data_IF_578085904187
#
_entry.id   IF_578085904187
#
_cell.length_a   1.000
_cell.length_b   1.000
_cell.length_c   1.000
_cell.angle_alpha   90.00
_cell.angle_beta   90.00
_cell.angle_gamma   90.00
#
_symmetry.space_group_name_H-M   'P 1'
#
loop_
_entity.id
_entity.type
_entity.pdbx_description
1 polymer ?
#
# COMPACT_ATOMS: atom_id res chain seq x y z
N UNK A 1 30.27 48.35 40.00
CA UNK A 1 31.09 48.68 40.25
C UNK A 1 31.47 49.49 38.47
N UNK A 2 31.21 50.34 37.98
CA UNK A 2 31.77 51.47 36.87
C UNK A 2 31.53 51.19 35.79
N UNK A 3 30.70 51.42 34.82
CA UNK A 3 30.38 53.02 33.92
C UNK A 3 31.66 53.37 33.06
N UNK A 4 31.71 53.14 31.72
CA UNK A 4 31.28 54.38 31.10
C UNK A 4 30.81 54.42 29.27
N UNK A 5 29.84 55.01 29.33
CA UNK A 5 29.52 55.61 27.76
C UNK A 5 30.53 56.21 26.55
N UNK A 6 30.91 56.32 26.07
CA UNK A 6 30.98 58.08 25.08
C UNK A 6 30.60 57.45 23.47
N UNK A 7 29.68 57.97 23.23
CA UNK A 7 29.11 59.13 22.48
C UNK A 7 29.92 59.82 20.99
N UNK A 8 29.29 59.65 19.73
CA UNK A 8 29.39 60.96 18.68
C UNK A 8 30.64 60.95 17.88
N UNK A 9 30.43 60.98 16.77
CA UNK A 9 30.56 62.46 15.60
C UNK A 9 30.12 62.02 14.66
N UNK A 10 29.36 62.53 14.15
CA UNK A 10 29.04 62.61 12.27
C UNK A 10 29.80 63.58 11.41
N UNK A 11 30.24 63.05 10.59
CA UNK A 11 30.86 63.97 9.46
C UNK A 11 30.38 63.65 7.89
N UNK A 12 29.52 64.31 7.47
CA UNK A 12 29.12 64.21 5.88
C UNK A 12 29.82 64.47 4.75
N UNK A 13 29.96 64.13 4.07
CA UNK A 13 30.35 65.30 2.50
C UNK A 13 29.61 64.94 1.61
N UNK A 14 29.50 65.72 0.90
CA UNK A 14 28.90 65.94 -0.05
C UNK A 14 29.39 65.79 -1.55
N UNK A 15 28.96 65.10 -3.11
CA UNK A 15 29.31 65.82 -4.38
C UNK A 15 30.17 64.54 -4.95
N UNK A 16 29.52 63.88 -5.98
CA UNK A 16 29.50 64.40 -7.49
C UNK A 16 28.18 63.41 -8.18
N UNK A 17 28.24 64.04 -9.28
CA UNK A 17 27.13 63.16 -10.11
C UNK A 17 28.00 63.00 -10.90
N UNK A 18 27.97 61.84 -11.60
CA UNK A 18 28.33 61.34 -12.72
C UNK A 18 27.56 60.77 -13.74
N UNK A 19 26.77 61.11 -14.90
CA UNK A 19 25.72 60.10 -15.25
C UNK A 19 26.67 59.18 -16.26
N UNK A 20 26.65 57.60 -16.52
CA UNK A 20 26.80 57.13 -17.06
C UNK A 20 25.67 56.28 -17.65
N UNK A 21 25.59 55.93 -19.16
CA UNK A 21 24.44 55.05 -20.03
C UNK A 21 24.12 54.51 -19.52
N UNK A 22 22.64 53.94 -19.38
CA UNK A 22 21.70 52.93 -19.56
C UNK A 22 22.37 52.11 -20.47
N UNK A 23 22.90 50.93 -20.14
CA UNK A 23 22.66 49.20 -20.68
C UNK A 23 21.38 48.87 -20.30
N UNK A 24 20.63 48.75 -21.36
CA UNK A 24 19.23 47.60 -21.27
C UNK A 24 20.14 46.08 -20.73
N UNK A 25 20.32 45.56 -20.09
CA UNK A 25 20.30 44.47 -19.81
C UNK A 25 19.09 44.36 -19.78
N UNK A 26 18.32 42.85 -20.77
CA UNK A 26 17.25 42.64 -20.65
C UNK A 26 17.30 41.27 -19.48
N UNK A 27 15.91 41.47 -18.44
CA UNK A 27 15.97 40.71 -17.49
C UNK A 27 15.34 39.59 -17.91
N UNK A 28 16.37 38.94 -18.22
CA UNK A 28 15.55 37.13 -18.17
C UNK A 28 14.44 37.15 -17.61
N UNK A 29 14.00 36.81 -18.29
CA UNK A 29 12.70 36.08 -17.27
C UNK A 29 12.62 34.98 -17.09
N UNK A 30 12.64 34.71 -16.06
CA UNK A 30 12.51 32.67 -15.00
C UNK A 30 11.25 32.78 -15.69
N UNK A 31 11.41 31.74 -17.01
CA UNK A 31 10.34 30.92 -17.72
C UNK A 31 9.56 29.95 -16.59
N UNK A 32 8.18 30.31 -16.08
CA UNK A 32 7.95 29.39 -15.50
C UNK A 32 8.01 28.17 -16.13
N UNK A 33 8.25 27.12 -15.87
CA UNK A 33 7.88 25.69 -16.14
C UNK A 33 6.31 25.75 -16.82
N UNK A 34 6.56 25.59 -18.50
CA UNK A 34 5.27 25.96 -19.48
C UNK A 34 4.66 25.01 -18.89
N UNK A 35 3.01 25.53 -19.41
CA UNK A 35 1.72 24.30 -19.69
C UNK A 35 2.38 23.20 -20.68
N UNK A 36 1.69 22.07 -20.04
CA UNK A 36 2.43 20.70 -21.06
C UNK A 36 1.54 20.88 -22.18
N UNK A 37 2.57 20.67 -22.83
CA UNK A 37 2.72 20.35 -24.68
C UNK A 37 1.48 19.63 -25.12
N UNK A 38 0.63 18.58 -23.95
CA UNK A 38 -0.32 17.44 -24.62
C UNK A 38 -1.49 18.09 -23.73
N UNK A 39 -2.29 17.89 -24.52
CA UNK A 39 -3.71 17.76 -23.80
C UNK A 39 -4.35 17.04 -22.41
N UNK A 40 -5.04 17.51 -21.56
CA UNK A 40 -5.19 17.03 -20.26
C UNK A 40 -5.57 15.71 -20.31
N UNK A 41 -4.60 14.67 -19.96
CA UNK A 41 -4.96 13.35 -19.66
C UNK A 41 -5.62 13.33 -18.64
N UNK A 42 -7.06 12.89 -18.85
CA UNK A 42 -8.47 13.15 -17.71
C UNK A 42 -8.16 12.19 -16.59
N UNK A 43 -7.07 11.17 -17.06
CA UNK A 43 -6.95 10.33 -15.83
C UNK A 43 -6.12 10.57 -14.41
N UNK A 44 -5.02 11.75 -15.05
CA UNK A 44 -3.73 12.16 -13.96
C UNK A 44 -3.80 14.16 -14.08
N UNK A 45 -3.55 14.53 -13.07
CA UNK A 45 -3.03 16.11 -13.35
C UNK A 45 -1.80 16.21 -13.91
N UNK A 46 -0.20 15.70 -13.69
CA UNK A 46 0.21 15.07 -14.51
C UNK A 46 0.70 13.87 -15.06
N UNK A 47 1.50 13.36 -16.01
CA UNK A 47 2.01 12.56 -16.80
C UNK A 47 3.44 12.53 -16.70
N UNK A 48 3.99 11.63 -16.45
CA UNK A 48 5.46 10.86 -16.71
C UNK A 48 6.06 9.71 -17.75
N UNK A 49 6.57 10.51 -18.41
CA UNK A 49 6.81 9.51 -19.23
C UNK A 49 8.37 10.03 -19.78
N UNK A 50 9.49 8.45 -19.82
CA UNK A 50 10.63 8.64 -20.17
C UNK A 50 10.95 8.66 -22.01
N UNK A 51 10.02 8.37 -22.94
CA UNK A 51 10.10 8.71 -24.23
C UNK A 51 9.50 10.19 -24.15
N UNK A 52 9.23 11.07 -23.36
CA UNK A 52 9.27 12.48 -23.49
C UNK A 52 7.69 12.69 -23.94
N UNK A 53 7.04 11.94 -24.33
CA UNK A 53 5.69 12.05 -24.21
C UNK A 53 4.60 12.36 -23.00
N UNK A 54 5.15 12.62 -22.03
CA UNK A 54 4.52 13.35 -20.79
C UNK A 54 4.70 14.53 -20.54
N UNK A 55 4.48 14.98 -19.69
CA UNK A 55 5.27 16.75 -19.14
C UNK A 55 6.32 16.52 -18.42
N UNK A 56 6.42 15.17 -17.84
CA UNK A 56 8.14 15.16 -17.13
C UNK A 56 8.76 13.66 -17.66
N UNK A 57 10.22 13.57 -17.51
CA UNK A 57 10.48 12.20 -18.22
C UNK A 57 11.25 11.14 -16.60
N UNK A 58 11.36 12.48 -15.91
CA UNK A 58 10.94 11.58 -14.50
C UNK A 58 10.69 11.68 -13.56
N UNK A 59 10.26 11.04 -12.25
CA UNK A 59 9.35 10.91 -11.54
C UNK A 59 9.58 12.18 -10.55
N UNK A 60 11.10 12.21 -10.13
CA UNK A 60 11.08 13.15 -9.01
C UNK A 60 11.03 14.46 -9.69
N UNK A 61 11.05 14.88 -10.85
CA UNK A 61 10.64 16.28 -11.47
C UNK A 61 9.05 16.37 -11.50
N UNK A 62 8.52 15.33 -11.18
CA UNK A 62 7.09 15.57 -11.30
C UNK A 62 6.69 16.17 -10.13
N UNK A 63 7.34 14.84 -9.03
CA UNK A 63 7.41 15.85 -7.57
C UNK A 63 7.72 16.62 -7.27
N UNK A 64 8.45 17.48 -7.96
CA UNK A 64 9.43 18.91 -7.13
C UNK A 64 8.48 19.77 -8.28
N UNK A 65 7.42 19.39 -9.19
CA UNK A 65 6.99 20.56 -9.55
C UNK A 65 5.60 20.54 -8.96
N UNK A 66 4.94 20.00 -7.98
CA UNK A 66 3.75 20.08 -7.18
C UNK A 66 3.90 21.16 -6.18
N UNK A 67 2.55 22.18 -6.32
CA UNK A 67 2.69 23.11 -5.33
C UNK A 67 2.56 22.76 -4.10
N UNK A 68 3.31 23.28 -3.16
CA UNK A 68 3.12 22.31 -1.44
C UNK A 68 2.00 22.65 -1.15
N UNK A 69 0.91 23.35 -1.25
CA UNK A 69 -0.31 23.18 -0.35
C UNK A 69 -1.89 23.38 -1.78
N UNK A 70 -1.36 22.28 -2.41
CA UNK A 70 -2.63 21.58 -3.27
C UNK A 70 -3.47 21.16 -2.97
N UNK A 71 -4.74 22.09 -2.90
CA UNK A 71 -6.49 21.63 -2.38
C UNK A 71 -6.63 20.06 -2.79
N UNK A 72 -6.50 18.60 -2.41
CA UNK A 72 -7.34 17.78 -2.96
C UNK A 72 -6.12 16.51 -3.43
N UNK A 73 -6.21 15.57 -3.67
CA UNK A 73 -5.40 14.92 -3.88
C UNK A 73 -4.46 14.75 -5.85
N UNK A 74 -3.23 15.54 -5.41
CA UNK A 74 -2.63 15.48 -6.95
C UNK A 74 -2.14 13.74 -7.66
N UNK A 75 -2.56 13.77 -8.96
CA UNK A 75 -2.57 12.25 -9.72
C UNK A 75 -1.30 12.89 -10.38
N UNK A 76 -0.29 11.69 -10.53
CA UNK A 76 0.93 11.63 -11.50
C UNK A 76 1.00 10.41 -11.98
N UNK A 77 0.45 9.87 -13.27
CA UNK A 77 0.35 9.42 -13.76
C UNK A 77 1.71 8.46 -14.21
N UNK A 78 2.22 7.60 -14.31
CA UNK A 78 3.30 6.94 -14.57
C UNK A 78 3.81 5.75 -15.67
N UNK A 79 3.54 6.42 -17.02
CA UNK A 79 3.56 5.60 -18.51
C UNK A 79 4.64 4.58 -17.93
N UNK A 80 4.12 3.31 -18.82
CA UNK A 80 4.85 1.94 -18.72
C UNK A 80 6.67 2.63 -19.07
N UNK A 81 7.16 1.65 -18.29
CA UNK A 81 8.56 1.90 -18.32
C UNK A 81 9.48 1.58 -17.10
N UNK A 82 11.03 1.80 -17.09
CA UNK A 82 11.77 1.33 -15.49
C UNK A 82 12.36 2.39 -15.66
N UNK A 83 11.78 3.43 -14.55
CA UNK A 83 12.32 4.47 -13.73
C UNK A 83 13.58 4.13 -12.64
N UNK A 84 15.10 4.16 -13.20
CA UNK A 84 15.76 3.80 -12.25
C UNK A 84 15.90 5.13 -11.65
N UNK A 85 15.46 6.05 -10.58
CA UNK A 85 15.70 6.71 -10.12
C UNK A 85 15.25 6.66 -8.75
N UNK A 86 15.60 7.04 -7.52
CA UNK A 86 15.54 6.87 -5.97
C UNK A 86 14.29 8.37 -6.06
N UNK A 87 12.91 8.16 -5.50
CA UNK A 87 12.69 9.16 -5.27
C UNK A 87 12.26 9.89 -3.72
N UNK A 88 11.96 10.76 -3.62
CA UNK A 88 11.67 11.61 -2.31
C UNK A 88 10.45 12.43 -2.39
N UNK A 89 9.70 11.96 -1.39
CA UNK A 89 8.04 12.25 -1.27
C UNK A 89 8.10 13.29 0.26
N UNK A 90 7.89 14.39 -0.36
CA UNK A 90 8.01 15.54 1.26
C UNK A 90 6.54 16.28 1.16
N UNK A 91 5.58 15.81 0.09
CA UNK A 91 4.43 16.87 -0.51
C UNK A 91 3.03 15.45 -0.13
N UNK A 92 2.20 16.19 1.08
CA UNK A 92 1.13 15.41 0.89
C UNK A 92 0.40 15.23 0.06
N UNK A 93 -1.18 14.60 0.11
CA UNK A 93 -2.19 14.39 -0.99
C UNK A 93 -1.87 14.22 -2.24
N UNK A 94 -0.75 12.68 -2.39
CA UNK A 94 -0.09 12.74 -3.91
C UNK A 94 -0.41 11.28 -3.79
N UNK A 95 -0.32 10.98 -5.29
CA UNK A 95 -1.17 9.48 -5.46
C UNK A 95 -0.08 9.50 -6.94
N UNK A 96 0.83 8.83 -6.91
CA UNK A 96 1.55 7.56 -8.23
C UNK A 96 0.55 6.71 -8.44
N UNK A 97 0.08 6.62 -9.91
CA UNK A 97 -0.47 5.65 -10.35
C UNK A 97 0.01 4.93 -11.37
N UNK A 98 0.89 4.18 -11.56
CA UNK A 98 1.25 3.28 -12.75
C UNK A 98 0.56 2.77 -14.01
N UNK A 99 0.53 3.13 -15.02
CA UNK A 99 -0.36 2.31 -15.95
C UNK A 99 -0.19 0.92 -16.22
N UNK A 100 0.53 0.56 -15.79
CA UNK A 100 0.75 -1.44 -15.44
C UNK A 100 1.06 -1.72 -14.54
N UNK A 101 0.96 -2.46 -13.80
CA UNK A 101 1.47 -2.49 -12.30
C UNK A 101 2.96 -3.58 -12.60
N UNK A 102 3.05 -4.09 -13.91
CA UNK A 102 4.32 -5.23 -13.91
C UNK A 102 5.69 -4.35 -14.99
N UNK A 103 5.01 -3.31 -15.80
CA UNK A 103 5.43 -2.49 -16.76
C UNK A 103 5.84 -1.49 -16.19
N UNK A 104 5.28 -0.46 -15.48
CA UNK A 104 5.62 0.52 -14.77
C UNK A 104 6.51 0.56 -13.54
N UNK A 105 8.13 0.70 -13.35
CA UNK A 105 8.77 -0.11 -13.01
C UNK A 105 9.89 1.13 -12.35
N UNK A 106 9.72 1.62 -11.12
CA UNK A 106 10.80 2.29 -9.73
C UNK A 106 11.83 1.69 -9.82
N UNK A 107 12.98 1.56 -9.74
CA UNK A 107 13.94 0.59 -9.34
C UNK A 107 15.20 1.29 -9.00
N UNK A 108 15.71 0.76 -8.07
CA UNK A 108 17.23 1.50 -7.70
C UNK A 108 17.63 0.45 -6.58
N UNK A 109 19.55 0.88 -6.32
CA UNK A 109 19.75 -0.05 -5.96
C UNK A 109 20.43 0.59 -4.50
N UNK A 110 20.21 0.08 -3.58
CA UNK A 110 20.76 0.10 -2.03
C UNK A 110 20.62 0.02 -1.18
N UNK A 111 21.81 -0.68 -0.34
CA UNK A 111 21.95 -1.22 0.75
C UNK A 111 22.45 0.14 2.01
N UNK A 112 21.17 -0.67 3.10
CA UNK A 112 21.22 0.47 4.04
C UNK A 112 22.49 0.50 4.66
N UNK A 113 23.18 -0.49 5.22
CA UNK A 113 24.65 -0.30 5.51
C UNK A 113 25.84 0.53 4.71
N UNK A 114 25.45 0.42 3.75
CA UNK A 114 26.47 1.38 2.72
C UNK A 114 25.69 2.72 3.12
N UNK A 115 24.82 3.13 2.60
CA UNK A 115 24.43 4.02 3.15
C UNK A 115 24.79 5.05 4.42
N UNK A 116 24.40 4.12 5.64
CA UNK A 116 24.81 4.79 6.45
C UNK A 116 26.51 5.13 6.58
N UNK A 117 27.41 4.87 6.14
CA UNK A 117 28.36 5.09 6.07
C UNK A 117 28.62 6.34 6.24
N UNK A 118 28.07 7.05 5.12
CA UNK A 118 28.12 8.46 4.90
C UNK A 118 26.79 9.34 5.33
N UNK A 119 25.68 9.18 5.96
CA UNK A 119 24.39 9.72 6.00
C UNK A 119 24.32 9.52 7.55
N UNK A 120 23.52 10.56 8.62
CA UNK A 120 23.29 10.20 9.76
C UNK A 120 22.33 9.20 9.75
N UNK A 121 21.47 8.99 9.08
CA UNK A 121 20.26 8.19 9.42
C UNK A 121 19.51 7.73 7.55
N UNK A 122 18.24 7.06 7.34
CA UNK A 122 18.04 6.26 6.25
C UNK A 122 17.06 6.67 5.36
N UNK A 123 17.53 8.53 5.71
CA UNK A 123 16.68 9.27 4.94
C UNK A 123 17.04 9.00 3.60
N UNK A 124 16.75 8.65 2.37
CA UNK A 124 17.46 8.06 1.13
C UNK A 124 17.75 6.90 0.99
N UNK A 125 17.67 5.81 2.09
CA UNK A 125 18.03 4.66 1.99
C UNK A 125 16.86 3.98 1.30
N UNK A 126 15.98 4.31 0.80
CA UNK A 126 15.28 3.52 0.42
C UNK A 126 14.90 4.26 -1.48
N UNK A 127 14.25 2.93 -2.41
CA UNK A 127 13.68 3.50 -3.47
C UNK A 127 12.75 4.68 -3.40
N UNK A 128 11.59 4.37 -2.48
CA UNK A 128 11.09 5.00 -2.18
C UNK A 128 10.78 6.06 -0.85
N UNK A 129 10.91 7.34 -1.10
CA UNK A 129 11.81 7.80 0.54
C UNK A 129 10.25 8.98 0.45
N UNK A 130 9.61 8.61 1.76
CA UNK A 130 8.84 8.95 2.53
C UNK A 130 8.73 10.16 3.40
N UNK A 131 9.05 11.61 3.33
CA UNK A 131 9.36 12.71 4.78
C UNK A 131 8.36 12.88 5.80
N UNK A 132 8.95 12.95 6.45
CA UNK A 132 8.18 12.92 7.98
C UNK A 132 7.06 14.07 7.51
N UNK A 133 6.01 13.65 8.43
CA UNK A 133 4.31 14.64 8.12
C UNK A 133 4.05 14.34 6.40
N UNK A 134 4.35 13.84 5.87
CA UNK A 134 3.57 13.39 4.87
C UNK A 134 2.29 12.42 4.87
N UNK A 135 1.27 13.15 4.23
CA UNK A 135 0.12 12.19 4.74
C UNK A 135 -0.78 11.85 3.54
N UNK A 136 -1.68 11.07 2.89
CA UNK A 136 -2.51 11.35 1.91
C UNK A 136 -1.71 10.34 0.77
N UNK A 137 -1.00 9.70 0.91
CA UNK A 137 0.45 9.19 0.03
C UNK A 137 -0.82 7.77 -0.77
N UNK A 138 -0.92 7.83 -1.87
CA UNK A 138 -1.20 6.77 -2.77
C UNK A 138 -0.31 6.20 -3.64
N UNK A 139 0.40 5.33 -3.90
CA UNK A 139 0.99 4.16 -4.33
C UNK A 139 0.21 3.35 -5.54
N UNK A 140 -0.08 3.36 -6.47
CA UNK A 140 -1.10 2.39 -7.16
C UNK A 140 -0.54 1.57 -8.55
N UNK A 141 -0.82 0.47 -8.85
CA UNK A 141 -0.63 -0.34 -9.99
C UNK A 141 1.03 0.28 -10.92
N UNK A 142 1.66 -0.07 -9.78
CA UNK A 142 3.34 0.08 -10.27
C UNK A 142 4.15 -1.14 -9.62
N UNK A 143 5.62 -1.17 -9.94
CA UNK A 143 6.49 -1.75 -9.07
C UNK A 143 7.41 -0.97 -8.67
N UNK A 144 8.03 -1.19 -7.21
CA UNK A 144 8.82 -0.73 -6.52
C UNK A 144 10.19 -2.11 -6.01
N UNK A 145 11.19 -1.65 -6.45
CA UNK A 145 11.60 -2.65 -6.85
C UNK A 145 13.82 -2.53 -5.77
N UNK A 146 13.54 -2.13 -4.81
CA UNK A 146 15.33 -2.39 -4.57
C UNK A 146 15.93 -3.66 -4.78
N UNK A 147 16.96 -3.79 -5.93
CA UNK A 147 17.59 -4.69 -6.51
C UNK A 147 19.04 -5.31 -6.15
N UNK A 148 19.48 -4.34 -5.01
CA UNK A 148 20.74 -4.61 -4.85
C UNK A 148 21.57 -5.90 -4.36
N UNK A 149 20.00 -6.82 -3.79
CA UNK A 149 20.68 -8.05 -3.39
C UNK A 149 21.57 -9.03 -4.84
N UNK A 150 20.52 -8.49 -5.52
CA UNK A 150 20.46 -9.53 -6.69
C UNK A 150 21.64 -8.77 -7.66
N UNK A 151 22.34 -7.87 -7.29
CA UNK A 151 23.62 -6.79 -8.01
C UNK A 151 24.71 -7.78 -6.88
N UNK A 152 24.49 -7.23 -5.63
CA UNK A 152 25.78 -7.07 -4.60
C UNK A 152 25.68 -7.75 -3.80
N UNK A 153 25.11 -8.97 -4.43
CA UNK A 153 25.48 -10.07 -3.34
C UNK A 153 24.65 -10.36 -1.67
N UNK A 154 24.26 -9.22 -0.97
CA UNK A 154 23.76 -8.90 0.65
C UNK A 154 22.28 -8.71 0.32
N UNK A 155 21.97 -9.76 1.00
CA UNK A 155 20.51 -9.49 1.79
C UNK A 155 20.30 -8.89 2.74
N UNK A 156 20.70 -8.07 3.51
CA UNK A 156 20.81 -7.14 4.39
C UNK A 156 19.81 -6.16 4.47
N UNK A 157 19.25 -5.65 4.87
CA UNK A 157 18.09 -4.20 5.07
C UNK A 157 18.51 -3.33 3.78
N UNK A 158 17.63 -3.50 2.75
CA UNK A 158 17.02 -2.55 1.25
C UNK A 158 15.32 -2.49 1.71
N UNK A 159 15.66 -1.32 1.37
CA UNK A 159 14.19 -0.79 1.73
C UNK A 159 13.67 -0.37 0.21
N UNK A 160 12.53 -0.85 -0.17
CA UNK A 160 11.84 -0.61 -1.64
C UNK A 160 11.21 0.44 -0.90
N UNK A 161 10.28 0.55 -0.02
CA UNK A 161 9.53 1.81 0.35
C UNK A 161 9.73 1.39 1.82
N UNK A 162 10.30 3.53 2.19
CA UNK A 162 10.59 3.95 3.65
C UNK A 162 9.91 5.24 4.14
N UNK A 163 9.03 5.48 5.12
CA UNK A 163 8.67 6.66 5.45
C UNK A 163 9.79 7.31 6.93
N UNK A 164 9.37 8.63 6.91
CA UNK A 164 9.69 8.73 8.08
C UNK A 164 8.35 8.99 9.43
N UNK A 165 8.63 9.41 10.61
CA UNK A 165 7.92 9.15 12.02
C UNK A 165 6.72 9.66 11.87
N UNK A 166 6.51 10.51 11.54
CA UNK A 166 5.24 11.56 10.94
C UNK A 166 4.17 11.25 10.24
N UNK A 167 4.67 10.13 9.15
CA UNK A 167 3.69 9.97 8.10
C UNK A 167 2.23 9.53 8.26
N UNK A 168 1.22 9.57 8.00
CA UNK A 168 0.35 8.57 8.01
C UNK A 168 -1.07 8.52 6.61
N UNK A 169 -1.66 7.59 6.40
CA UNK A 169 -2.77 7.61 5.88
C UNK A 169 -1.98 7.61 4.27
N UNK A 170 -0.89 6.13 4.15
CA UNK A 170 -0.56 5.85 3.36
C UNK A 170 -0.93 4.57 2.74
N UNK A 171 -1.48 4.61 1.38
CA UNK A 171 -2.26 3.37 0.57
C UNK A 171 -1.37 3.22 -0.30
N UNK A 172 -0.83 1.43 -0.43
CA UNK A 172 -0.44 0.77 -1.50
C UNK A 172 -0.99 -0.20 -2.30
N UNK A 173 -1.50 -0.05 -3.49
CA UNK A 173 -2.86 -0.72 -3.99
C UNK A 173 -2.29 -1.01 -5.31
N UNK A 174 -2.56 -2.37 -5.42
CA UNK A 174 -2.23 -3.34 -6.79
C UNK A 174 -0.96 -3.35 -7.13
N UNK A 175 0.46 -3.34 -6.13
CA UNK A 175 1.48 -3.06 -6.16
C UNK A 175 2.32 -4.45 -6.30
N UNK A 176 3.38 -4.09 -7.17
CA UNK A 176 4.55 -4.66 -6.53
C UNK A 176 5.96 -4.17 -4.93
N UNK A 177 5.86 -4.71 -4.15
CA UNK A 177 6.85 -3.88 -3.56
C UNK A 177 7.94 -5.19 -3.08
N UNK A 178 9.13 -4.68 -3.84
CA UNK A 178 10.05 -5.80 -3.71
C UNK A 178 11.47 -5.39 -2.87
N UNK A 179 12.32 -6.48 -2.55
CA UNK A 179 13.41 -6.43 -2.01
C UNK A 179 14.33 -7.55 -1.83
N UNK A 180 15.64 -7.23 -2.76
CA UNK A 180 16.87 -8.20 -2.68
C UNK A 180 16.91 -8.49 -1.32
N UNK A 181 16.32 -7.99 -0.04
CA UNK A 181 16.77 -8.15 1.42
C UNK A 181 15.74 -8.02 2.08
N UNK A 182 16.39 -7.67 3.47
CA UNK A 182 15.04 -7.08 4.43
C UNK A 182 14.65 -6.12 4.22
N UNK A 183 13.67 -6.03 5.62
CA UNK A 183 12.56 -4.78 5.92
C UNK A 183 11.91 -3.68 4.02
N UNK A 184 11.28 -4.82 3.75
CA UNK A 184 11.24 -4.20 1.98
C UNK A 184 10.14 -2.86 2.16
N UNK A 185 8.84 -2.88 3.00
CA UNK A 185 8.17 -1.62 3.26
C UNK A 185 8.50 -1.57 4.72
N UNK A 186 8.68 -0.16 5.14
CA UNK A 186 9.29 -0.14 6.70
C UNK A 186 8.31 1.36 6.74
N UNK A 187 7.80 1.42 7.25
CA UNK A 187 6.79 2.89 8.11
C UNK A 187 6.65 2.82 9.38
N UNK A 188 7.04 3.80 9.57
CA UNK A 188 8.18 4.28 11.16
C UNK A 188 7.17 5.32 12.27
N UNK A 189 5.68 5.68 11.56
CA UNK A 189 4.76 6.48 12.42
C UNK A 189 4.40 5.14 13.45
N UNK A 190 4.51 4.53 14.46
CA UNK A 190 4.52 3.93 15.47
C UNK A 190 3.17 4.59 16.06
N UNK A 191 2.63 5.79 16.08
CA UNK A 191 2.42 6.82 17.50
C UNK A 191 1.04 6.69 16.40
N UNK A 192 1.04 7.64 15.17
CA UNK A 192 -0.57 7.52 14.89
C UNK A 192 -0.09 7.50 13.70
N UNK A 193 0.50 6.63 12.87
CA UNK A 193 0.55 5.78 11.25
C UNK A 193 -0.80 5.09 11.20
N UNK A 194 -1.36 5.50 10.54
CA UNK A 194 -2.71 4.38 9.41
C UNK A 194 -1.95 4.18 8.05
N UNK A 195 -1.60 2.77 7.64
CA UNK A 195 -1.74 2.61 6.50
C UNK A 195 -2.13 1.21 6.04
N UNK A 196 -2.74 1.30 4.73
CA UNK A 196 -3.59 0.59 4.31
C UNK A 196 -3.02 0.15 2.67
N UNK A 197 -3.12 -1.40 2.59
CA UNK A 197 -2.35 -2.30 1.94
C UNK A 197 -3.24 -3.19 0.80
N UNK A 198 -4.19 -2.88 -0.49
CA UNK A 198 -4.72 -3.78 -0.99
C UNK A 198 -4.40 -4.72 -2.03
N UNK A 199 -4.42 -5.98 -2.55
CA UNK A 199 -4.50 -6.27 -3.67
C UNK A 199 -2.95 -6.27 -4.47
N UNK A 200 -2.11 -6.41 -3.49
CA UNK A 200 -0.58 -5.88 -3.59
C UNK A 200 -0.01 -7.22 -3.17
N UNK A 201 1.31 -7.46 -4.05
CA UNK A 201 2.20 -8.15 -3.39
C UNK A 201 3.56 -7.42 -2.95
N UNK A 202 3.88 -8.34 -1.23
CA UNK A 202 5.30 -7.88 -0.77
C UNK A 202 6.53 -8.76 -0.92
N UNK A 203 7.63 -8.86 -1.36
CA UNK A 203 8.63 -10.10 -1.43
C UNK A 203 9.79 -9.00 -0.43
N UNK A 204 10.59 -10.26 -0.11
CA UNK A 204 11.25 -9.80 0.75
C UNK A 204 12.06 -11.01 1.56
N UNK A 205 13.58 -10.77 2.62
CA UNK A 205 14.00 -11.72 3.29
C UNK A 205 13.70 -12.24 4.45
N UNK A 206 13.41 -10.72 5.31
CA UNK A 206 13.71 -10.99 6.70
C UNK A 206 12.84 -9.73 6.85
N UNK A 207 11.55 -9.68 7.94
CA UNK A 207 11.04 -8.59 8.15
C UNK A 207 10.37 -7.77 7.01
N UNK A 208 10.37 -8.46 6.11
CA UNK A 208 9.96 -7.28 4.52
C UNK A 208 8.60 -6.51 4.55
N UNK A 209 7.63 -7.07 5.87
CA UNK A 209 6.46 -6.38 5.46
C UNK A 209 6.52 -5.93 7.36
N UNK A 210 7.16 -4.47 7.36
CA UNK A 210 7.25 -3.86 8.76
C UNK A 210 6.59 -2.50 8.64
N UNK A 211 5.19 -2.32 8.93
CA UNK A 211 4.13 -1.19 8.92
C UNK A 211 4.55 -1.51 10.59
N UNK A 212 4.38 0.01 11.17
CA UNK A 212 4.42 0.35 12.61
C UNK A 212 3.10 0.92 12.60
N UNK A 213 2.25 1.20 13.85
CA UNK A 213 1.23 1.86 14.27
C UNK A 213 -0.57 0.83 13.67
N UNK A 214 -1.33 1.78 13.40
CA UNK A 214 -2.52 0.92 12.54
C UNK A 214 -2.42 0.27 11.18
N UNK A 215 -2.23 -0.98 10.76
CA UNK A 215 -2.26 -1.32 9.58
C UNK A 215 -3.40 -2.17 9.19
N UNK A 216 -4.23 -2.08 7.66
CA UNK A 216 -4.82 -2.88 7.37
C UNK A 216 -4.59 -3.53 5.47
N UNK A 217 -4.54 -4.98 5.86
CA UNK A 217 -3.74 -4.96 4.50
C UNK A 217 -5.04 -6.56 3.97
N UNK A 218 -5.95 -6.39 2.69
CA UNK A 218 -6.51 -7.02 2.17
C UNK A 218 -6.09 -7.74 0.74
N UNK A 219 -6.35 -8.91 0.35
CA UNK A 219 -6.12 -9.41 -0.75
C UNK A 219 -4.74 -9.48 -1.31
N UNK A 220 -3.78 -9.76 -0.48
CA UNK A 220 -2.63 -9.46 -0.77
C UNK A 220 -1.96 -10.56 -0.91
N UNK A 221 -0.81 -11.12 -1.06
CA UNK A 221 0.59 -11.98 -1.57
C UNK A 221 1.93 -11.60 -0.41
N UNK A 222 2.35 -12.26 0.31
CA UNK A 222 3.45 -12.14 0.88
C UNK A 222 4.50 -13.22 0.67
N UNK A 223 5.45 -12.68 -0.32
CA UNK A 223 6.94 -14.23 -0.20
C UNK A 223 7.85 -13.59 0.14
N UNK A 224 8.23 -14.79 1.16
CA UNK A 224 9.61 -14.44 1.86
C UNK A 224 10.80 -15.57 1.01
N UNK A 225 11.67 -15.12 0.68
CA UNK A 225 12.74 -15.10 0.17
C UNK A 225 13.82 -16.04 1.28
N UNK A 226 13.65 -15.87 2.59
CA UNK A 226 14.65 -16.64 3.85
C UNK A 226 13.59 -17.49 4.69
N UNK A 227 13.83 -17.87 5.67
CA UNK A 227 13.70 -18.55 6.71
C UNK A 227 13.03 -17.77 7.97
N UNK A 228 13.44 -16.52 7.82
CA UNK A 228 12.94 -15.17 8.99
C UNK A 228 11.66 -14.97 8.70
N UNK A 229 11.20 -14.04 9.60
CA UNK A 229 10.36 -13.95 9.53
C UNK A 229 9.36 -12.42 8.18
N UNK A 230 8.11 -12.78 7.98
CA UNK A 230 7.92 -11.97 6.65
C UNK A 230 7.44 -10.74 7.21
N UNK A 231 6.51 -11.01 8.53
CA UNK A 231 5.58 -9.39 8.96
C UNK A 231 6.89 -9.36 10.91
N UNK A 232 6.74 -8.04 10.63
CA UNK A 232 7.85 -7.24 11.48
C UNK A 232 6.36 -5.91 12.48
N UNK A 233 5.97 -6.43 13.23
CA UNK A 233 4.51 -5.23 13.25
C UNK A 233 4.97 -5.34 15.15
N UNK A 234 5.67 -4.08 15.76
CA UNK A 234 5.80 -3.92 17.15
C UNK A 234 6.17 -2.53 17.22
N UNK A 235 5.89 -2.17 18.63
CA UNK A 235 5.99 -1.29 19.40
C UNK A 235 4.61 -0.27 18.84
N UNK A 236 3.71 -0.96 19.46
CA UNK A 236 2.18 -0.23 19.57
C UNK A 236 2.31 0.78 21.08
N UNK A 237 2.16 1.96 20.74
CA UNK A 237 1.63 2.52 21.72
C UNK A 237 0.71 3.33 22.78
N UNK A 238 -0.48 2.32 21.82
CA UNK A 238 -1.86 2.59 21.67
C UNK A 238 -2.18 0.79 22.19
N UNK A 239 -3.11 0.89 23.01
CA UNK A 239 -3.38 -0.83 23.49
C UNK A 239 -4.19 -0.87 22.37
N UNK A 240 -4.89 -0.04 21.15
CA UNK A 240 -6.03 -0.66 20.45
C UNK A 240 -5.12 -0.63 19.08
N UNK A 241 -3.55 -0.22 18.99
CA UNK A 241 -3.20 -0.31 17.67
C UNK A 241 -2.89 -2.07 17.30
N UNK A 242 -3.37 -2.25 16.15
CA UNK A 242 -3.55 -3.28 15.44
C UNK A 242 -2.77 -3.41 14.27
N UNK A 243 -2.00 -4.63 13.65
CA UNK A 243 -2.37 -5.05 12.23
C UNK A 243 -3.72 -6.15 12.05
N UNK A 244 -4.35 -5.64 11.45
CA UNK A 244 -5.21 -6.39 10.16
C UNK A 244 -5.02 -7.09 8.83
N UNK A 245 -4.66 -8.36 8.80
CA UNK A 245 -4.43 -9.16 7.57
C UNK A 245 -5.70 -9.86 7.18
N UNK A 246 -6.44 -9.65 5.87
CA UNK A 246 -7.91 -10.20 5.26
C UNK A 246 -7.78 -11.11 4.01
N UNK A 247 -7.76 -12.19 3.79
CA UNK A 247 -8.13 -12.62 2.75
C UNK A 247 -6.92 -12.46 2.01
N UNK A 248 -5.81 -12.50 2.60
CA UNK A 248 -4.17 -12.81 2.37
C UNK A 248 -3.54 -13.87 1.90
N UNK A 249 -2.55 -14.19 1.27
CA UNK A 249 -1.86 -15.46 0.94
C UNK A 249 -0.22 -15.36 1.55
N UNK A 250 0.29 -16.18 2.45
CA UNK A 250 1.63 -16.26 2.88
C UNK A 250 2.08 -17.16 1.80
N UNK A 251 3.45 -16.94 1.26
CA UNK A 251 4.16 -18.50 0.56
C UNK A 251 5.86 -17.87 0.83
N UNK A 252 6.93 -18.61 0.93
CA UNK A 252 7.71 -18.75 0.27
C UNK A 252 8.52 -19.91 0.40
N UNK A 253 10.01 -19.86 0.92
CA UNK A 253 11.09 -20.14 0.47
C UNK A 253 10.48 -21.59 1.40
N UNK A 254 10.67 -22.86 1.61
CA UNK A 254 10.85 -23.92 2.54
C UNK A 254 11.30 -23.41 4.35
N UNK A 255 10.48 -23.26 5.03
CA UNK A 255 10.76 -23.17 6.50
C UNK A 255 10.56 -21.34 6.45
N UNK A 256 10.03 -20.60 5.67
CA UNK A 256 9.55 -19.11 6.16
C UNK A 256 8.86 -19.38 7.24
N UNK A 257 9.02 -17.79 7.99
CA UNK A 257 7.93 -17.95 9.57
C UNK A 257 7.36 -16.76 9.39
N UNK A 258 6.12 -16.75 9.84
CA UNK A 258 4.85 -15.86 9.47
C UNK A 258 5.37 -14.41 9.93
N UNK A 259 5.56 -14.06 11.12
CA UNK A 259 5.93 -12.83 11.98
C UNK A 259 6.74 -13.15 13.28
N UNK A 260 7.46 -12.18 13.72
CA UNK A 260 7.88 -11.85 15.20
C UNK A 260 8.01 -10.36 15.41
N UNK A 261 8.18 -10.50 16.71
CA UNK A 261 7.88 -8.88 17.64
C UNK A 261 8.99 -8.48 18.60
N UNK A 262 9.39 -7.54 19.04
CA UNK A 262 10.11 -7.56 20.24
C UNK A 262 10.08 -6.33 21.22
N UNK A 263 8.63 -6.01 20.74
CA UNK A 263 7.97 -5.13 21.73
C UNK A 263 6.36 -5.27 21.54
N UNK A 264 5.49 -4.99 22.24
CA UNK A 264 3.78 -4.92 22.06
C UNK A 264 3.62 -5.07 20.97
N UNK A 265 2.58 -5.73 20.11
CA UNK A 265 2.08 -6.00 18.96
C UNK A 265 0.92 -6.83 19.25
N UNK A 266 -0.21 -6.72 18.17
CA UNK A 266 -1.63 -7.03 18.29
C UNK A 266 -1.44 -7.50 16.58
N UNK A 267 -2.17 -8.74 16.18
CA UNK A 267 -2.51 -9.01 15.28
C UNK A 267 -3.87 -9.39 14.74
N UNK A 268 -4.40 -9.55 13.83
CA UNK A 268 -5.84 -9.92 12.89
C UNK A 268 -5.50 -10.60 12.06
N UNK A 269 -5.49 -11.66 11.64
CA UNK A 269 -5.56 -12.59 10.35
C UNK A 269 -6.77 -13.28 10.42
N UNK A 270 -7.46 -12.79 8.56
CA UNK A 270 -8.56 -13.58 9.07
C UNK A 270 -8.74 -13.91 7.13
N UNK A 271 -9.20 -14.96 7.47
CA UNK A 271 -9.34 -15.58 5.80
C UNK A 271 -8.15 -15.74 5.20
N UNK A 272 -7.12 -16.03 5.81
CA UNK A 272 -5.40 -15.67 5.17
C UNK A 272 -5.24 -17.37 5.43
N UNK A 273 -4.72 -17.53 3.79
CA UNK A 273 -4.04 -18.87 3.62
C UNK A 273 -2.51 -18.88 3.39
N UNK A 274 -1.92 -19.89 3.92
CA UNK A 274 -0.10 -20.26 4.50
C UNK A 274 -0.02 -21.29 3.22
N UNK A 275 0.89 -21.71 2.89
CA UNK A 275 1.74 -22.28 1.54
C UNK A 275 2.29 -23.59 2.79
N UNK A 276 2.14 -24.91 1.86
CA UNK A 276 2.93 -25.97 2.89
C UNK A 276 4.47 -25.61 3.20
N UNK A 277 5.07 -24.78 2.69
CA UNK A 277 6.51 -24.09 2.98
C UNK A 277 5.92 -23.55 4.41
N UNK A 278 5.78 -22.64 4.68
CA UNK A 278 5.41 -22.49 6.03
C UNK A 278 6.01 -23.13 7.52
N UNK A 279 6.72 -22.38 8.14
CA UNK A 279 7.13 -23.29 9.62
C UNK A 279 6.50 -23.55 10.82
N UNK A 280 6.53 -24.21 10.79
CA UNK A 280 5.59 -24.73 12.35
C UNK A 280 5.82 -23.64 13.17
N UNK A 281 5.59 -22.41 13.21
CA UNK A 281 6.11 -21.85 14.41
C UNK A 281 5.32 -20.44 14.23
N UNK A 282 4.69 -20.32 15.38
CA UNK A 282 4.03 -19.02 15.56
C UNK A 282 4.70 -18.15 15.89
N UNK A 283 3.80 -16.94 15.65
CA UNK A 283 4.50 -15.30 15.57
C UNK A 283 5.22 -15.51 17.09
N UNK A 284 6.54 -14.59 17.09
CA UNK A 284 7.60 -15.21 18.43
C UNK A 284 8.44 -13.52 18.47
N UNK A 285 8.96 -13.81 20.14
CA UNK A 285 9.55 -13.28 19.90
C UNK A 285 11.18 -12.86 19.79
N UNK A 286 11.65 -12.23 19.09
CA UNK A 286 13.15 -12.06 18.20
C UNK A 286 14.12 -12.26 19.52
N UNK A 287 14.33 -11.46 20.37
CA UNK A 287 14.62 -11.14 21.44
C UNK A 287 13.71 -11.30 23.32
N UNK A 288 14.62 -10.45 24.03
CA UNK A 288 13.65 -10.73 25.52
C UNK A 288 13.71 -9.52 25.28
N UNK A 289 11.95 -9.13 25.67
CA UNK A 289 11.60 -7.77 25.95
C UNK A 289 11.97 -6.69 26.47
N UNK A 290 12.33 -5.90 26.78
CA UNK A 290 12.72 -4.38 27.75
C UNK A 290 11.31 -4.43 28.76
N UNK A 291 10.33 -4.21 28.24
CA UNK A 291 9.16 -4.09 28.98
C UNK A 291 8.13 -4.31 27.89
N UNK A 292 7.02 -4.83 28.13
CA UNK A 292 5.55 -5.49 27.64
C UNK A 292 5.06 -4.54 28.26
N UNK A 293 3.61 -4.04 28.10
CA UNK A 293 2.70 -3.32 28.68
C UNK A 293 1.30 -4.09 28.52
N UNK A 294 1.42 -4.66 26.71
CA UNK A 294 -0.45 -5.71 26.67
C UNK A 294 0.65 -6.79 26.18
N UNK A 295 1.94 -6.81 25.20
CA UNK A 295 2.32 -8.37 25.08
C UNK A 295 2.15 -9.13 23.68
N UNK A 296 2.27 -9.91 23.36
CA UNK A 296 1.86 -9.98 21.69
C UNK A 296 0.46 -10.80 21.79
N UNK A 297 -0.41 -10.13 20.99
CA UNK A 297 -1.45 -10.82 20.69
C UNK A 297 -1.78 -11.26 19.30
N UNK A 298 -2.90 -12.27 19.36
CA UNK A 298 -2.59 -12.76 17.90
C UNK A 298 -4.02 -13.63 17.81
N UNK A 299 -4.24 -13.06 17.02
CA UNK A 299 -6.16 -13.57 16.79
C UNK A 299 -6.01 -13.96 15.05
N UNK A 300 -6.73 -15.42 14.98
CA UNK A 300 -6.94 -15.64 13.99
C UNK A 300 -8.61 -16.31 13.95
N UNK A 301 -8.84 -16.10 12.19
CA UNK A 301 -10.10 -16.58 11.68
C UNK A 301 -10.10 -17.16 10.96
N UNK A 302 -10.71 -18.30 10.11
CA UNK A 302 -11.00 -18.72 8.81
C UNK A 302 -9.13 -18.68 8.07
N UNK A 303 -8.19 -19.15 9.01
CA UNK A 303 -7.30 -19.31 8.46
C UNK A 303 -6.67 -20.84 8.26
N UNK A 304 -6.09 -21.38 6.82
CA UNK A 304 -6.05 -21.89 6.11
C UNK A 304 -4.74 -22.45 6.08
N UNK A 305 -3.60 -23.55 6.34
CA UNK A 305 -2.32 -24.18 5.15
C UNK A 305 -2.89 -24.94 4.01
N UNK A 306 -1.94 -25.08 3.24
CA UNK A 306 -1.78 -25.93 2.40
C UNK A 306 -1.26 -27.33 2.89
N UNK A 307 -1.96 -28.09 3.52
CA UNK A 307 -1.52 -29.67 3.83
C UNK A 307 -2.40 -29.53 5.31
N UNK A 308 -1.17 -30.14 6.19
CA UNK A 308 -1.74 -29.76 7.59
C UNK A 308 -1.60 -28.54 7.78
N UNK A 309 -2.96 -28.50 8.86
CA UNK A 309 -3.08 -27.26 9.97
C UNK A 309 -1.89 -27.30 10.68
N UNK A 310 -1.51 -25.83 11.52
CA UNK A 310 -0.72 -26.00 12.61
C UNK A 310 -1.90 -25.54 14.17
N UNK A 311 -1.90 -26.13 15.15
CA UNK A 311 -2.66 -25.48 15.94
C UNK A 311 -3.09 -24.01 16.47
N UNK A 312 -2.01 -23.53 16.25
CA UNK A 312 -1.36 -22.19 16.89
C UNK A 312 -2.21 -20.87 16.07
N UNK A 313 -2.49 -21.21 14.66
CA UNK A 313 -3.20 -20.27 14.06
C UNK A 313 -5.09 -21.29 14.06
N UNK A 314 -5.43 -21.61 15.37
CA UNK A 314 -6.70 -21.95 14.83
C UNK A 314 -7.60 -20.89 15.40
N UNK A 315 -8.98 -21.00 15.20
CA UNK A 315 -10.04 -20.23 15.49
C UNK A 315 -9.32 -19.33 16.45
N UNK A 316 -9.81 -18.23 16.84
CA UNK A 316 -9.66 -17.71 18.20
C UNK A 316 -9.98 -16.13 18.22
N UNK A 317 -10.70 -15.70 17.73
CA UNK A 317 -10.88 -14.34 17.42
C UNK A 317 -11.86 -13.96 18.73
N UNK A 318 -12.58 -14.64 19.11
CA UNK A 318 -13.24 -14.60 20.62
C UNK A 318 -12.71 -14.34 21.68
N UNK A 319 -11.11 -14.26 21.83
CA UNK A 319 -10.24 -14.05 22.32
C UNK A 319 -10.02 -12.47 22.55
N UNK A 320 -10.04 -12.32 21.53
CA UNK A 320 -9.83 -10.62 21.21
C UNK A 320 -11.11 -9.63 21.91
N UNK A 321 -10.90 -8.81 23.11
CA UNK A 321 -11.35 -8.35 23.72
C UNK A 321 -12.15 -6.87 22.93
N UNK A 322 -13.41 -6.92 22.66
CA UNK A 322 -14.02 -6.08 21.82
C UNK A 322 -14.13 -6.06 20.92
N UNK A 323 -13.54 -7.09 20.11
CA UNK A 323 -13.38 -7.42 18.54
C UNK A 323 -14.75 -7.72 18.09
N UNK A 324 -15.52 -6.97 17.03
CA UNK A 324 -16.83 -7.08 16.65
C UNK A 324 -16.33 -8.89 15.78
N UNK A 325 -17.59 -9.12 15.01
CA UNK A 325 -17.36 -10.56 14.85
C UNK A 325 -16.74 -10.39 13.16
N UNK A 326 -15.75 -11.17 12.68
CA UNK A 326 -15.31 -11.42 11.51
C UNK A 326 -15.17 -10.50 10.34
N UNK A 327 -16.83 -10.52 10.11
CA UNK A 327 -17.50 -9.54 8.52
C UNK A 327 -17.71 -8.52 8.79
N UNK A 328 -17.39 -7.90 10.22
CA UNK A 328 -17.77 -6.65 10.60
C UNK A 328 -16.11 -6.00 10.52
N UNK A 329 -14.96 -6.37 10.93
CA UNK A 329 -13.62 -6.23 10.38
C UNK A 329 -13.32 -5.69 9.26
N UNK A 330 -13.05 -4.98 9.08
CA UNK A 330 -12.43 -3.76 7.79
C UNK A 330 -11.58 -2.70 7.93
N UNK A 331 -11.08 -1.79 7.15
CA UNK A 331 -10.51 -0.91 7.15
C UNK A 331 -10.73 0.19 8.36
N UNK A 332 -12.37 0.93 8.15
CA UNK A 332 -12.35 1.65 9.20
C UNK A 332 -12.65 1.14 10.34
N UNK A 333 -13.01 -0.27 10.89
CA UNK A 333 -12.56 -0.21 11.67
C UNK A 333 -11.32 -0.59 12.52
N UNK A 334 -10.45 -1.16 11.48
CA UNK A 334 -8.86 -1.01 12.06
C UNK A 334 -8.68 0.54 12.62
N UNK A 335 -9.50 1.44 11.90
CA UNK A 335 -8.44 2.50 12.03
C UNK A 335 -9.38 3.19 12.99
N UNK A 336 -10.12 2.50 13.85
CA UNK A 336 -11.30 3.10 14.95
C UNK A 336 -11.98 4.43 14.29
N UNK A 337 -12.52 4.39 13.08
CA UNK A 337 -13.50 5.33 12.91
C UNK A 337 -12.51 6.73 12.11
N UNK A 338 -11.16 6.78 12.41
CA UNK A 338 -10.21 7.67 12.32
C UNK A 338 -10.04 8.24 10.73
N UNK A 339 -9.91 7.09 9.71
CA UNK A 339 -9.61 6.78 8.43
C UNK A 339 -10.80 5.92 7.74
N UNK A 340 -11.45 6.38 6.32
CA UNK A 340 -11.86 5.31 5.62
C UNK A 340 -11.19 5.32 4.29
N UNK A 341 -10.39 4.71 4.12
CA UNK A 341 -9.18 4.71 2.88
C UNK A 341 -10.02 4.20 1.40
N UNK A 342 -11.09 3.55 1.79
CA UNK A 342 -11.99 2.62 0.88
C UNK A 342 -12.86 3.88 0.55
N UNK A 343 -13.43 5.01 1.30
CA UNK A 343 -14.45 5.69 0.55
C UNK A 343 -13.78 7.14 0.16
N UNK A 344 -12.03 7.22 -0.27
CA UNK A 344 -11.64 7.76 -0.84
C UNK A 344 -10.81 7.03 -2.18
N UNK A 345 -10.84 6.53 -2.13
CA UNK A 345 -10.05 5.63 -3.71
C UNK A 345 -10.87 6.00 -4.96
N UNK A 346 -11.83 6.03 -5.02
CA UNK A 346 -12.80 6.57 -6.43
C UNK A 346 -12.24 7.82 -6.46
N UNK A 347 -11.91 8.66 -6.00
CA UNK A 347 -11.94 9.81 -6.23
C UNK A 347 -10.26 10.06 -6.89
N UNK A 348 -9.28 8.84 -6.64
CA UNK A 348 -7.89 8.56 -6.63
C UNK A 348 -7.57 7.94 -7.81
N UNK A 349 -8.15 6.46 -7.61
CA UNK A 349 -7.67 5.45 -8.77
C UNK A 349 -8.86 4.98 -9.98
N UNK A 350 -8.00 5.17 -11.36
CA UNK A 350 -8.62 5.27 -12.77
C UNK A 350 -9.59 4.06 -13.05
N UNK A 351 -9.16 3.10 -12.13
CA UNK A 351 -9.98 1.74 -12.08
C UNK A 351 -10.54 1.34 -11.17
N UNK A 352 -11.37 0.42 -11.55
CA UNK A 352 -12.36 -0.66 -10.47
C UNK A 352 -11.32 -1.26 -9.22
N UNK A 353 -11.37 -1.15 -8.34
CA UNK A 353 -10.57 -1.91 -7.11
C UNK A 353 -11.81 -2.57 -5.94
N UNK A 354 -10.96 -3.41 -4.81
CA UNK A 354 -11.26 -3.84 -4.02
C UNK A 354 -12.88 -4.31 -4.26
N UNK A 355 -12.73 -5.89 -4.91
CA UNK A 355 -13.98 -7.06 -4.70
C UNK A 355 -14.54 -7.22 -4.06
N UNK A 356 -16.08 -7.44 -3.68
CA UNK A 356 -16.71 -7.99 -3.29
C UNK A 356 -17.61 -9.07 -3.44
N UNK A 357 -17.45 -10.06 -4.00
CA UNK A 357 -16.52 -11.25 -2.93
C UNK A 357 -15.29 -10.72 -3.04
N UNK A 358 -14.33 -11.13 -1.77
CA UNK A 358 -12.80 -10.73 -1.95
C UNK A 358 -11.96 -11.96 -3.35
N UNK A 359 -11.01 -11.32 -3.77
CA UNK A 359 -10.45 -11.87 -5.02
C UNK A 359 -9.50 -13.51 -3.99
N UNK A 360 -10.31 -14.56 -4.07
CA UNK A 360 -9.82 -15.92 -3.93
C UNK A 360 -10.53 -16.60 -2.87
N UNK A 361 -11.60 -15.48 -2.31
CA UNK A 361 -12.77 -15.82 -1.86
C UNK A 361 -13.32 -17.33 -1.88
N UNK A 362 -13.79 -18.13 -0.49
CA UNK A 362 -14.02 -19.51 -0.80
C UNK A 362 -15.39 -19.35 -0.24
N UNK A 363 -16.11 -20.56 -0.32
CA UNK A 363 -17.23 -21.00 0.32
C UNK A 363 -18.49 -19.14 0.15
N UNK A 364 -18.35 -18.44 -1.03
CA UNK A 364 -19.10 -17.66 -1.43
C UNK A 364 -20.63 -18.70 -1.53
N UNK A 365 -21.63 -17.57 -0.99
CA UNK A 365 -23.18 -18.11 -1.37
C UNK A 365 -23.57 -17.99 -2.48
N UNK A 366 -24.02 -19.49 -3.35
CA UNK A 366 -24.55 -20.20 -4.16
C UNK A 366 -25.85 -18.71 -4.89
N UNK A 367 -26.68 -18.76 -3.61
CA UNK A 367 -27.61 -17.85 -4.17
C UNK A 367 -27.57 -16.26 -2.89
N UNK A 368 -28.23 -15.26 -3.75
CA UNK A 368 -28.09 -14.20 -3.20
C UNK A 368 -26.48 -13.54 -3.52
N UNK A 369 -25.63 -13.93 -4.22
CA UNK A 369 -24.51 -12.86 -4.24
C UNK A 369 -24.41 -12.00 -5.04
N UNK A 370 -24.16 -10.59 -4.43
CA UNK A 370 -23.79 -9.34 -5.39
C UNK A 370 -22.11 -9.25 -5.62
N UNK A 371 -21.77 -8.97 -6.80
CA UNK A 371 -20.70 -8.67 -6.55
C UNK A 371 -20.42 -6.79 -6.64
N UNK A 372 -19.75 -6.13 -5.97
CA UNK A 372 -19.68 -5.22 -5.93
C UNK A 372 -17.94 -4.40 -5.91
N UNK A 373 -18.20 -3.25 -5.90
CA UNK A 373 -16.47 -3.29 -6.18
C UNK A 373 -16.65 -1.43 -6.02
N UNK A 374 -15.02 -0.46 -5.06
CA UNK A 374 -14.76 0.28 -5.10
C UNK A 374 -14.79 0.56 -6.90
N UNK A 375 -15.14 2.13 -6.97
CA UNK A 375 -15.89 2.79 -8.39
C UNK A 375 -14.37 3.72 -8.74
N UNK A 376 -14.19 3.73 -9.92
CA UNK A 376 -12.73 4.25 -10.46
C UNK A 376 -13.23 6.11 -10.62
N UNK A 377 -12.44 6.91 -10.71
CA UNK A 377 -12.35 8.04 -10.69
C UNK A 377 -13.13 8.22 -12.24
N UNK A 378 -14.02 9.63 -12.25
CA UNK A 378 -14.12 9.93 -13.61
C UNK A 378 -15.17 8.95 -14.00
N UNK A 379 -15.66 7.15 -13.86
CA UNK A 379 -16.52 6.34 -14.39
C UNK A 379 -17.85 7.03 -14.46
N UNK A 380 -18.44 7.13 -15.45
CA UNK A 380 -19.80 7.01 -15.28
C UNK A 380 -20.82 6.18 -15.46
N UNK A 381 -19.87 4.63 -15.87
CA UNK A 381 -20.39 3.57 -16.55
C UNK A 381 -19.54 2.45 -15.75
N UNK A 382 -19.98 1.16 -16.17
CA UNK A 382 -18.86 -0.07 -15.99
C UNK A 382 -19.27 -0.87 -16.81
N UNK A 383 -18.48 -1.58 -17.17
CA UNK A 383 -18.66 -2.93 -18.28
C UNK A 383 -17.94 -3.85 -17.38
N UNK A 384 -19.59 -5.11 -16.68
CA UNK A 384 -19.18 -6.11 -16.05
C UNK A 384 -18.65 -7.22 -17.38
N UNK A 385 -17.75 -8.18 -16.46
CA UNK A 385 -17.28 -9.41 -17.32
C UNK A 385 -17.39 -10.32 -16.07
N UNK A 386 -18.06 -11.70 -16.23
CA UNK A 386 -18.24 -12.55 -15.80
C UNK A 386 -18.35 -13.97 -16.05
N UNK A 387 -17.91 -15.15 -15.68
CA UNK A 387 -18.24 -16.47 -15.86
C UNK A 387 -17.28 -17.54 -15.09
N UNK A 388 -17.27 -18.73 -16.05
CA UNK A 388 -16.76 -19.98 -15.62
C UNK A 388 -15.16 -19.61 -15.84
N UNK A 389 -14.81 -18.76 -17.10
CA UNK A 389 -13.42 -18.73 -18.40
C UNK A 389 -13.02 -18.16 -17.66
N UNK A 390 -11.33 -17.56 -17.87
CA UNK A 390 -10.22 -16.44 -17.49
C UNK A 390 -9.62 -16.33 -19.17
N UNK A 391 -10.23 -15.09 -19.37
CA UNK A 391 -10.96 -14.10 -19.18
C UNK A 391 -12.36 -14.20 -19.26
N UNK A 392 -13.17 -13.66 -18.32
CA UNK A 392 -14.63 -13.84 -18.80
C UNK A 392 -15.33 -12.45 -19.51
N UNK A 393 -16.67 -13.55 -20.18
CA UNK A 393 -16.82 -12.71 -21.28
C UNK A 393 -17.94 -11.41 -20.65
N UNK A 394 -18.05 -10.61 -21.27
CA UNK A 394 -18.88 -9.21 -20.91
C UNK A 394 -20.62 -10.03 -20.87
N UNK A 395 -21.37 -9.11 -19.34
CA UNK A 395 -22.53 -9.80 -18.99
C UNK A 395 -23.58 -8.40 -19.26
N UNK A 396 -23.07 -7.22 -18.50
CA UNK A 396 -23.84 -6.19 -18.41
C UNK A 396 -22.97 -4.89 -18.86
N UNK A 397 -23.83 -3.67 -18.57
CA UNK A 397 -23.36 -2.45 -18.55
C UNK A 397 -23.90 -2.03 -17.44
N UNK A 398 -23.52 -1.37 -16.24
CA UNK A 398 -24.30 -0.46 -15.16
C UNK A 398 -23.25 0.82 -14.56
N UNK A 399 -24.51 1.58 -14.63
CA UNK A 399 -23.30 3.14 -14.08
C UNK A 399 -23.76 2.93 -12.31
N UNK A 400 -24.21 1.90 -11.56
CA UNK A 400 -23.91 1.51 -10.40
C UNK A 400 -22.43 0.58 -10.12
N UNK A 401 -22.09 0.39 -8.90
CA UNK A 401 -20.99 -0.40 -8.03
C UNK A 401 -21.52 -1.55 -7.84
N UNK A 402 -22.35 -2.00 -8.48
CA UNK A 402 -22.69 -3.59 -7.92
C UNK A 402 -23.88 -4.55 -9.33
N UNK A 403 -23.40 -5.44 -9.25
CA UNK A 403 -24.39 -6.24 -10.14
C UNK A 403 -24.72 -7.36 -9.71
N UNK A 404 -26.00 -8.26 -9.62
CA UNK A 404 -26.32 -9.36 -9.43
C UNK A 404 -26.24 -10.39 -10.58
N UNK A 405 -25.67 -11.74 -10.11
CA UNK A 405 -25.12 -12.55 -11.00
C UNK A 405 -26.16 -13.57 -11.31
N UNK A 406 -27.44 -13.42 -10.59
CA UNK A 406 -28.03 -14.50 -9.99
C UNK A 406 -27.91 -15.80 -9.72
N UNK A 407 -28.48 -16.70 -9.52
CA UNK A 407 -28.13 -17.89 -9.08
C UNK A 407 -26.79 -18.95 -9.62
N UNK A 408 -25.91 -19.05 -8.34
CA UNK A 408 -24.70 -19.55 -9.04
C UNK A 408 -24.42 -20.91 -8.78
N UNK A 409 -23.36 -21.56 -9.52
CA UNK A 409 -23.45 -23.51 -9.28
C UNK A 409 -22.54 -23.62 -8.22
N UNK A 410 -23.21 -24.34 -6.96
CA UNK A 410 -22.18 -24.59 -5.97
C UNK A 410 -20.93 -25.49 -6.46
N UNK A 411 -19.84 -25.44 -5.84
CA UNK A 411 -18.33 -25.47 -5.45
C UNK A 411 -17.79 -25.64 -6.65
N UNK A 412 -17.89 -23.82 -7.73
CA UNK A 412 -17.50 -23.79 -9.10
C UNK A 412 -16.61 -22.46 -8.51
N UNK A 413 -15.64 -22.25 -9.69
CA UNK A 413 -14.84 -20.82 -9.88
C UNK A 413 -15.36 -20.40 -10.52
N UNK A 414 -15.55 -18.98 -10.29
CA UNK A 414 -16.03 -17.76 -11.17
C UNK A 414 -14.85 -17.07 -11.45
N UNK A 415 -14.80 -16.29 -12.47
CA UNK A 415 -14.01 -15.49 -12.89
C UNK A 415 -14.67 -13.83 -12.91
N UNK A 416 -14.46 -12.81 -12.28
CA UNK A 416 -14.88 -11.52 -13.20
C UNK A 416 -14.04 -10.03 -13.00
N UNK A 417 -14.23 -8.92 -13.65
CA UNK A 417 -13.93 -8.19 -14.12
C UNK A 417 -14.86 -7.28 -14.18
N UNK A 418 -14.35 -5.78 -13.87
CA UNK A 418 -14.98 -4.43 -14.21
C UNK A 418 -14.47 -3.54 -15.37
N UNK A 419 -14.21 -3.17 -15.76
CA UNK A 419 -14.28 -2.33 -16.66
C UNK A 419 -14.56 -0.62 -16.64
N UNK A 420 -13.86 0.08 -16.17
CA UNK A 420 -14.30 1.39 -15.76
C UNK A 420 -14.62 2.55 -17.56
N UNK A 421 -16.06 2.83 -17.77
CA UNK A 421 -16.27 3.80 -18.83
C UNK A 421 -16.31 5.24 -18.30
N UNK A 422 -15.60 5.67 -19.30
CA UNK A 422 -15.23 7.23 -18.79
C UNK A 422 -15.60 7.61 -20.08
N UNK A 423 -15.58 9.25 -19.89
CA UNK A 423 -15.57 10.31 -20.90
C UNK A 423 -14.19 9.75 -21.82
N UNK A 424 -12.69 9.62 -21.39
CA UNK A 424 -11.90 9.42 -22.73
C UNK A 424 -11.33 7.84 -22.94
N UNK A 425 -12.79 7.32 -22.28
CA UNK A 425 -12.81 5.78 -23.16
C UNK A 425 -12.77 4.54 -21.91
N UNK A 426 -12.76 3.12 -22.45
CA UNK A 426 -12.69 2.40 -21.22
C UNK A 426 -11.46 2.15 -20.39
N UNK A 427 -11.75 2.25 -19.34
CA UNK A 427 -10.11 1.85 -18.55
C UNK A 427 -10.15 0.30 -17.83
N UNK A 428 -9.61 -0.75 -18.52
CA UNK A 428 -9.66 -2.33 -18.12
C UNK A 428 -9.45 -1.89 -16.76
N UNK A 429 -9.93 -3.39 -16.18
CA UNK A 429 -9.83 -3.62 -14.54
C UNK A 429 -9.28 -4.78 -14.75
N UNK A 430 -8.97 -5.25 -12.78
CA UNK A 430 -8.22 -6.57 -12.82
C UNK A 430 -9.67 -7.72 -13.18
N UNK A 431 -8.73 -8.61 -13.40
CA UNK A 431 -10.04 -10.34 -12.75
C UNK A 431 -9.55 -10.90 -11.72
N UNK A 432 -10.92 -11.19 -10.80
CA UNK A 432 -10.96 -11.13 -9.91
C UNK A 432 -11.61 -12.63 -10.06
N UNK A 433 -11.15 -13.45 -9.11
CA UNK A 433 -11.79 -15.09 -8.71
C UNK A 433 -12.54 -15.20 -7.31
N UNK A 434 -13.77 -16.36 -7.08
CA UNK A 434 -14.17 -16.49 -5.85
C UNK A 434 -14.26 -18.11 -6.03
N UNK A 435 -14.83 -19.15 -5.20
CA UNK A 435 -15.72 -20.20 -5.49
C UNK A 435 -16.72 -20.06 -4.27
N UNK A 436 -17.60 -20.78 -4.95
CA UNK A 436 -19.11 -21.01 -4.34
C UNK A 436 -19.40 -21.92 -3.39
N UNK A 437 -19.40 -21.92 -2.14
CA UNK A 437 -19.52 -23.18 -1.34
C UNK A 437 -19.63 -24.57 -2.31
N UNK A 438 -19.89 -25.50 -1.53
CA UNK A 438 -20.38 -27.07 -1.89
C UNK A 438 -21.77 -27.08 -1.78
N UNK A 439 -22.44 -27.63 -2.58
CA UNK A 439 -23.87 -28.05 -1.80
C UNK A 439 -23.79 -28.47 -0.43
N UNK A 440 -24.94 -28.09 0.60
CA UNK A 440 -24.94 -28.09 1.59
C UNK A 440 -24.83 -29.93 2.11
N UNK A 441 -24.01 -30.54 2.31
CA UNK A 441 -24.27 -31.90 2.86
C UNK A 441 -25.28 -31.89 3.57
N UNK A 442 -26.83 -32.06 3.52
CA UNK A 442 -27.56 -31.98 4.62
C UNK A 442 -27.13 -32.64 5.74
N UNK A 443 -27.75 -31.60 6.80
CA UNK A 443 -27.02 -31.82 8.14
C UNK A 443 -28.36 -33.24 8.44
N UNK A 444 -28.22 -34.28 8.52
CA UNK A 444 -28.56 -35.27 9.05
C UNK A 444 -28.81 -35.19 11.06
N UNK A 445 -29.92 -34.60 10.86
CA UNK A 445 -30.72 -34.47 12.58
C UNK A 445 -30.46 -35.75 13.21
N UNK A 446 -29.43 -35.77 13.63
CA UNK A 446 -29.17 -36.43 14.72
C UNK A 446 -30.29 -36.13 15.96
N UNK A 447 -31.63 -36.93 15.29
CA UNK A 447 -32.68 -37.16 16.55
C UNK A 447 -31.95 -38.06 17.71
N UNK A 448 -31.66 -37.79 18.93
CA UNK A 448 -31.31 -38.97 19.81
C UNK A 448 -32.82 -39.53 20.19
N UNK A 449 -32.78 -40.63 19.72
CA UNK A 449 -33.53 -41.14 20.24
C UNK A 449 -33.02 -41.55 21.78
N UNK A 450 -34.02 -40.70 22.83
CA UNK A 450 -34.24 -41.39 24.13
C UNK A 450 -34.84 -42.08 23.90
N UNK A 451 -34.65 -43.86 24.73
CA UNK A 451 -34.76 -44.81 25.13
C UNK A 451 -34.11 -45.55 26.32
N UNK A 452 -34.97 -44.94 27.53
CA UNK A 452 -35.14 -46.55 28.51
C UNK A 452 -34.15 -46.48 29.87
#
# INVERSE_FOLDING_TARGET
>A
MVHLETRRRLAGLLFAVGLVPACVGGRGALVSPGVPAHGPDERADLVVARDGSGDFRTIQEALDALPPDAPGTRIILLRNGTYREKIFITKSRVALVGEDRDRTRIISSELRSEWRRTHPDDWGAAVVNVGDGVEDLVLANLTIHNDYGSRGGSHDHQFAVRSGKGTTRISVLHANVIADGGDTISLWNNASGMYYHASSSFEGYVDFFCPRGWSYVTDSRFFGHGTSASIWHDGSTDEDQKLVIQSSRFDGVPGFALGRITRDGQFYLLDCTFSAAMADRPIYLAREPETFRWGLRAYFWSCHRDGAEFPWFADNLQQANGAPRAEQIDARWTFAGQWDPEATLPAVLPFASIPVPRNGARAVPAEGSSLRWIGARKAGAYDVRFGRTDPPPIVARVEGTAYEPGPLVPGTTYFWRVDAVTPAGSVKGFVWRFVTGGPEGGTGSNASKANG
#
